data_IF_102994728914
#
_entry.id   IF_102994728914
#
_cell.length_a   1.000
_cell.length_b   1.000
_cell.length_c   1.000
_cell.angle_alpha   90.00
_cell.angle_beta   90.00
_cell.angle_gamma   90.00
#
_symmetry.space_group_name_H-M   'P 1'
#
loop_
_entity.id
_entity.type
_entity.pdbx_description
1 polymer ?
#
# COMPACT_ATOMS: atom_id res chain seq x y z
N UNK A 1 -6.79 0.16 1.14
CA UNK A 1 -6.91 0.93 2.00
C UNK A 1 -7.45 2.45 1.70
N UNK A 2 -7.92 3.10 2.23
CA UNK A 2 -8.13 4.69 2.15
C UNK A 2 -7.61 5.08 2.72
N UNK A 3 -6.52 6.27 2.34
CA UNK A 3 -5.80 7.33 3.36
C UNK A 3 -6.08 8.75 2.73
N UNK A 4 -5.96 9.98 3.33
CA UNK A 4 -5.89 11.09 3.35
C UNK A 4 -4.78 11.77 3.11
N UNK A 5 -4.35 12.01 2.05
CA UNK A 5 -2.93 12.75 1.79
C UNK A 5 -3.14 14.22 0.53
N UNK A 6 -2.95 14.92 1.06
CA UNK A 6 -2.72 16.42 0.50
C UNK A 6 -4.45 17.01 0.24
N UNK A 7 -4.94 16.73 0.96
CA UNK A 7 -6.08 17.01 0.66
C UNK A 7 -7.48 15.93 0.09
N UNK A 8 -6.60 15.13 -0.22
CA UNK A 8 -7.34 13.95 -1.33
C UNK A 8 -7.37 12.67 -0.66
N UNK A 9 -8.66 11.76 -0.98
CA UNK A 9 -8.36 10.48 -0.26
C UNK A 9 -7.70 9.57 -1.49
N UNK A 10 -6.80 8.89 -1.18
CA UNK A 10 -5.79 8.04 -2.05
C UNK A 10 -5.91 6.54 -1.78
N UNK A 11 -6.37 5.34 -2.75
CA UNK A 11 -6.35 3.94 -2.55
C UNK A 11 -5.38 3.94 -2.08
N UNK A 12 -4.96 2.66 -0.93
CA UNK A 12 -3.69 2.33 -1.17
C UNK A 12 -4.01 0.91 -1.42
N UNK A 13 -2.79 0.02 -2.62
CA UNK A 13 -3.15 -1.06 -2.72
C UNK A 13 -2.79 -1.98 -1.47
N UNK A 14 -2.91 -2.82 -0.95
CA UNK A 14 -2.75 -3.46 -0.11
C UNK A 14 -3.14 -5.11 0.17
N UNK A 15 -3.72 -5.53 -0.71
CA UNK A 15 -4.15 -6.93 -1.10
C UNK A 15 -5.27 -7.30 -0.25
N UNK A 16 -6.31 -8.14 -0.68
CA UNK A 16 -7.80 -8.84 -0.46
C UNK A 16 -7.27 -9.52 0.81
N UNK A 17 -6.11 -10.16 1.33
CA UNK A 17 -5.85 -11.13 2.13
C UNK A 17 -5.66 -10.52 3.50
N UNK A 18 -5.47 -8.88 2.78
CA UNK A 18 -5.65 -8.23 4.05
C UNK A 18 -6.73 -7.25 5.02
N UNK A 19 -7.80 -7.58 3.84
CA UNK A 19 -9.62 -7.38 4.66
C UNK A 19 -9.66 -7.65 5.69
N UNK A 20 -10.41 -6.34 6.86
CA UNK A 20 -10.66 -6.80 7.88
C UNK A 20 -9.72 -6.59 9.06
N UNK A 21 -8.17 -6.15 8.72
CA UNK A 21 -7.04 -6.65 9.59
C UNK A 21 -6.96 -5.04 9.89
N UNK A 22 -6.59 -4.83 11.21
CA UNK A 22 -5.94 -3.30 11.44
C UNK A 22 -4.54 -3.06 11.20
N UNK A 23 -4.77 -1.97 10.76
CA UNK A 23 -3.03 -1.49 10.63
C UNK A 23 -2.54 -0.42 10.72
N UNK A 24 -1.65 0.30 10.98
CA UNK A 24 -0.78 1.93 11.16
C UNK A 24 -0.65 1.84 9.72
N UNK A 25 -0.57 3.30 9.20
CA UNK A 25 -0.01 3.95 8.12
C UNK A 25 0.80 4.96 8.45
N UNK A 26 1.68 4.94 7.93
CA UNK A 26 2.87 5.81 8.28
C UNK A 26 3.66 6.69 6.71
N UNK A 27 3.54 7.91 6.82
CA UNK A 27 3.74 8.55 5.81
C UNK A 27 4.81 9.10 5.99
N UNK A 28 5.76 9.46 4.76
CA UNK A 28 6.71 10.10 4.78
C UNK A 28 6.76 10.50 3.69
N UNK A 29 7.68 11.83 2.82
CA UNK A 29 7.53 12.81 1.92
C UNK A 29 7.70 11.56 0.71
N UNK A 30 7.93 10.89 0.16
CA UNK A 30 8.13 9.78 -0.73
C UNK A 30 7.17 8.43 -0.70
N UNK A 31 6.55 7.84 0.41
CA UNK A 31 6.41 6.46 0.93
C UNK A 31 5.35 6.48 1.41
N UNK A 32 4.12 5.99 1.29
CA UNK A 32 3.16 5.01 2.62
C UNK A 32 3.43 3.55 2.36
N UNK A 33 3.79 3.73 3.91
CA UNK A 33 4.22 2.03 4.21
C UNK A 33 3.10 1.78 5.32
N UNK A 34 2.32 0.54 5.45
CA UNK A 34 1.49 -0.42 6.03
C UNK A 34 1.75 -1.56 6.81
N UNK A 35 1.52 -1.35 8.45
CA UNK A 35 2.14 -2.26 8.82
C UNK A 35 0.71 -3.10 9.40
N UNK A 36 0.82 -4.04 9.39
CA UNK A 36 -0.04 -4.89 10.51
C UNK A 36 -0.36 -4.85 11.64
N UNK A 37 -1.12 -4.50 12.43
CA UNK A 37 -1.20 -3.86 14.15
C UNK A 37 -0.36 -4.70 14.86
N UNK A 38 -1.21 -5.84 14.62
CA UNK A 38 -0.81 -7.19 15.51
C UNK A 38 0.39 -8.18 15.54
N UNK A 39 0.94 -7.92 14.38
CA UNK A 39 1.94 -8.46 14.41
C UNK A 39 3.48 -7.87 13.79
N UNK A 40 3.61 -6.45 13.54
CA UNK A 40 4.17 -5.85 13.07
C UNK A 40 4.77 -5.59 11.58
N UNK A 41 4.21 -6.71 10.96
CA UNK A 41 4.48 -7.31 10.01
C UNK A 41 4.75 -5.63 8.52
N UNK A 42 5.27 -5.35 7.99
CA UNK A 42 5.05 -4.62 6.63
C UNK A 42 4.35 -5.51 5.41
N UNK A 43 2.73 -5.13 5.38
CA UNK A 43 2.31 -5.47 4.14
C UNK A 43 1.86 -4.78 3.28
N UNK A 44 2.58 -3.22 3.05
CA UNK A 44 2.72 -3.14 1.51
C UNK A 44 3.21 -1.62 2.29
N UNK A 45 4.36 -1.01 0.76
CA UNK A 45 4.69 -0.27 0.48
C UNK A 45 4.36 0.89 -0.87
N UNK A 46 4.11 1.77 -0.65
CA UNK A 46 3.35 2.29 -1.47
C UNK A 46 3.88 3.82 -2.16
N UNK A 47 4.47 4.15 -3.43
CA UNK A 47 5.02 5.13 -3.44
C UNK A 47 3.54 6.85 -3.55
N UNK A 48 3.87 7.44 -3.34
CA UNK A 48 2.93 8.99 -2.87
C UNK A 48 3.18 9.41 -5.20
N UNK A 49 2.41 9.36 -5.07
CA UNK A 49 1.72 9.54 -6.84
C UNK A 49 0.63 10.77 -6.72
N UNK A 50 1.36 12.38 -6.75
CA UNK A 50 0.27 12.97 -6.58
C UNK A 50 -0.98 13.00 -7.81
N UNK A 51 -0.87 12.57 -8.84
CA UNK A 51 -1.61 12.64 -9.82
C UNK A 51 -2.36 11.45 -10.16
N UNK A 52 -2.30 10.53 -9.25
CA UNK A 52 -2.96 8.81 -9.00
C UNK A 52 -3.98 8.89 -7.91
N UNK A 53 -5.33 8.59 -8.14
CA UNK A 53 -6.18 8.45 -6.91
C UNK A 53 -5.86 6.73 -6.32
N UNK A 54 -4.84 5.87 -7.12
CA UNK A 54 -4.59 4.12 -6.76
C UNK A 54 -3.60 4.22 -6.36
N UNK A 55 -2.51 4.12 -5.34
CA UNK A 55 -1.06 3.76 -5.11
C UNK A 55 -0.73 2.08 -4.81
N UNK A 56 -0.41 1.64 -5.97
CA UNK A 56 0.32 0.20 -5.64
C UNK A 56 1.03 -0.27 -4.86
N UNK A 57 0.83 -1.51 -4.21
CA UNK A 57 1.90 -1.87 -3.41
C UNK A 57 3.28 -1.95 -4.31
N UNK A 58 4.24 -1.91 -3.95
CA UNK A 58 5.40 -2.39 -4.39
C UNK A 58 6.27 -3.06 -4.27
N UNK A 59 5.72 -3.65 -3.43
CA UNK A 59 6.65 -4.82 -3.05
C UNK A 59 6.01 -6.52 -3.66
N UNK A 60 4.41 -5.98 -4.25
CA UNK A 60 4.44 -7.23 -5.05
C UNK A 60 5.00 -6.61 -6.29
N UNK A 61 5.14 -8.10 -7.25
CA UNK A 61 5.31 -7.75 -8.58
C UNK A 61 4.31 -6.61 -9.45
N UNK A 62 4.32 -5.99 -10.09
CA UNK A 62 3.26 -5.64 -11.27
C UNK A 62 2.46 -6.91 -11.47
N UNK A 63 1.28 -6.83 -11.37
CA UNK A 63 0.48 -7.93 -12.14
C UNK A 63 1.18 -8.78 -13.44
N UNK A 64 0.41 -10.29 -12.99
CA UNK A 64 0.19 -11.77 -13.54
C UNK A 64 1.39 -11.52 -15.17
N UNK A 65 2.56 -11.75 -14.69
CA UNK A 65 3.30 -12.32 -15.90
C UNK A 65 4.04 -13.50 -15.30
N UNK A 66 3.71 -14.61 -16.07
CA UNK A 66 4.48 -15.94 -15.66
C UNK A 66 6.03 -16.42 -15.45
N UNK A 67 6.50 -15.02 -15.12
CA UNK A 67 7.98 -14.94 -14.77
C UNK A 67 8.38 -14.21 -13.76
N UNK A 68 7.74 -13.48 -12.90
CA UNK A 68 7.99 -11.75 -12.09
C UNK A 68 8.20 -12.41 -11.06
N UNK A 69 7.66 -13.67 -10.39
CA UNK A 69 7.95 -14.06 -8.96
C UNK A 69 9.08 -15.32 -9.05
N UNK A 70 10.35 -15.00 -8.73
CA UNK A 70 11.99 -16.44 -8.16
C UNK A 70 11.67 -15.85 -7.22
#
# INVERSE_FOLDING_TARGET
>A
MSFRHAGRMRHLGIGIEHAGKRGIAVADDHTITVIHLDTGEVIASNNIQPDKTYWRNTQKAPGRWPGASS
#
